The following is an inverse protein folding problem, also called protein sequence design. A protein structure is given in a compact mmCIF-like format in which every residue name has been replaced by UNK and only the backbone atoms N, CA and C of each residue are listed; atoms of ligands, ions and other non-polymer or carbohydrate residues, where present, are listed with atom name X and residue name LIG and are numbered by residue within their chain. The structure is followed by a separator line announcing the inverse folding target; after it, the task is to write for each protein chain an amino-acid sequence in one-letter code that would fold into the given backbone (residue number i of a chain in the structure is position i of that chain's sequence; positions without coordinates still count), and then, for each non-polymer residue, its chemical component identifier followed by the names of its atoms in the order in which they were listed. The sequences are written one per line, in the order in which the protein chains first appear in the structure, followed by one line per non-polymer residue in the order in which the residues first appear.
data_IF_702135322565
#
_entry.id   IF_702135322565
#
_cell.length_a   1.000
_cell.length_b   1.000
_cell.length_c   1.000
_cell.angle_alpha   90.00
_cell.angle_beta   90.00
_cell.angle_gamma   90.00
#
_symmetry.space_group_name_H-M   'P 1'
#
loop_
_entity.id
_entity.type
_entity.pdbx_description
1 polymer ?
#
# COMPACT_ATOMS: atom_id res chain seq x y z
N UNK A 1 26.67 11.06 -25.53
CA UNK A 1 25.76 10.86 -24.54
C UNK A 1 25.18 9.75 -24.72
N UNK A 2 25.40 8.70 -23.65
CA UNK A 2 24.82 7.33 -23.46
C UNK A 2 23.59 7.19 -23.33
N UNK A 3 22.42 6.33 -23.86
CA UNK A 3 21.36 6.36 -22.84
C UNK A 3 20.76 4.99 -22.37
N UNK A 4 20.77 5.01 -20.93
CA UNK A 4 19.99 3.60 -20.52
C UNK A 4 18.92 3.47 -20.47
N UNK A 5 18.42 2.02 -20.67
CA UNK A 5 17.38 1.82 -20.46
C UNK A 5 16.36 1.12 -19.06
N UNK A 6 15.93 1.73 -18.62
CA UNK A 6 15.83 0.53 -17.45
C UNK A 6 14.56 0.26 -17.07
N UNK A 7 14.06 -0.84 -16.48
CA UNK A 7 13.08 -1.25 -15.93
C UNK A 7 12.89 -1.36 -14.75
N UNK A 8 12.08 -0.53 -13.88
CA UNK A 8 11.85 -0.83 -12.40
C UNK A 8 10.22 -1.67 -12.42
N UNK A 9 10.43 -2.82 -11.57
CA UNK A 9 9.10 -3.01 -11.38
C UNK A 9 8.75 -3.24 -9.69
N UNK A 10 7.24 -2.22 -9.86
CA UNK A 10 7.02 -1.99 -8.36
C UNK A 10 6.57 -0.35 -8.63
N UNK A 11 5.44 0.09 -8.79
CA UNK A 11 5.46 1.35 -8.58
C UNK A 11 5.00 2.06 -7.14
N UNK A 12 5.56 1.74 -6.01
CA UNK A 12 4.93 2.13 -5.34
C UNK A 12 6.28 2.86 -5.05
N UNK A 13 6.40 3.69 -3.26
CA UNK A 13 7.40 4.60 -3.03
C UNK A 13 9.14 4.40 -3.60
N UNK A 14 9.25 2.80 -3.35
CA UNK A 14 10.30 2.00 -3.65
C UNK A 14 11.19 2.64 -5.17
N UNK A 15 10.28 2.73 -6.13
CA UNK A 15 10.27 2.55 -7.98
C UNK A 15 10.09 3.65 -7.69
N UNK A 16 9.13 4.52 -7.80
CA UNK A 16 9.64 6.34 -7.66
C UNK A 16 10.55 7.10 -7.13
N UNK A 17 11.10 6.46 -6.12
CA UNK A 17 12.29 7.44 -5.19
C UNK A 17 13.83 6.66 -6.68
N UNK A 18 13.60 5.56 -6.90
CA UNK A 18 14.54 4.84 -7.64
C UNK A 18 14.84 5.73 -8.91
N UNK A 19 13.56 5.63 -9.69
CA UNK A 19 13.34 6.59 -10.93
C UNK A 19 14.22 8.15 -10.80
N UNK A 20 13.61 9.30 -9.64
CA UNK A 20 14.09 10.34 -9.11
C UNK A 20 15.20 9.98 -9.40
N UNK A 21 16.12 9.10 -8.16
CA UNK A 21 17.37 9.17 -8.48
C UNK A 21 18.15 8.95 -9.54
N UNK A 22 17.72 8.22 -10.51
CA UNK A 22 18.10 7.92 -11.49
C UNK A 22 18.17 9.22 -12.61
N UNK A 23 16.88 10.13 -12.63
CA UNK A 23 16.74 11.44 -13.29
C UNK A 23 17.30 12.08 -12.92
N UNK A 24 17.61 12.62 -11.69
CA UNK A 24 18.73 13.17 -10.89
C UNK A 24 20.32 12.83 -11.49
N UNK A 25 20.43 11.75 -11.86
CA UNK A 25 21.87 11.60 -12.08
C UNK A 25 22.20 11.37 -13.35
N UNK A 26 21.36 11.89 -14.28
CA UNK A 26 21.28 11.89 -15.51
C UNK A 26 22.46 13.42 -15.88
N UNK A 27 23.31 13.68 -17.12
CA UNK A 27 24.24 14.43 -17.49
C UNK A 27 24.18 14.28 -18.81
N UNK A 28 25.11 15.26 -18.88
CA UNK A 28 25.59 15.32 -20.97
C UNK A 28 26.37 14.05 -21.14
N UNK A 29 26.58 13.17 -20.38
CA UNK A 29 27.56 11.94 -20.65
C UNK A 29 26.30 10.98 -20.80
N UNK A 30 25.22 10.83 -20.29
CA UNK A 30 24.59 9.72 -19.39
C UNK A 30 23.10 9.99 -19.65
N UNK A 31 22.17 9.51 -19.90
CA UNK A 31 20.77 9.70 -19.33
C UNK A 31 19.88 8.78 -19.46
N UNK A 32 18.71 8.47 -19.06
CA UNK A 32 17.92 7.33 -18.52
C UNK A 32 16.31 7.16 -19.19
N UNK A 33 16.08 6.17 -19.81
CA UNK A 33 14.77 5.95 -20.07
C UNK A 33 14.02 4.69 -19.26
N UNK A 34 13.09 5.89 -18.31
CA UNK A 34 12.07 4.65 -17.28
C UNK A 34 11.30 3.79 -17.48
N UNK A 35 11.15 2.94 -17.64
CA UNK A 35 9.99 1.98 -17.86
C UNK A 35 9.56 1.63 -16.35
N UNK A 36 8.47 2.02 -15.73
CA UNK A 36 7.67 1.52 -14.45
C UNK A 36 7.05 0.75 -14.68
N UNK A 37 6.70 -0.70 -14.28
CA UNK A 37 5.60 -1.81 -14.15
C UNK A 37 4.94 -2.21 -12.66
N UNK A 38 3.84 -1.80 -12.62
CA UNK A 38 3.46 -2.05 -11.75
C UNK A 38 2.09 -3.45 -12.31
N UNK A 39 2.21 -4.35 -11.39
CA UNK A 39 0.67 -5.44 -11.53
C UNK A 39 -0.36 -5.05 -11.40
N UNK A 40 -1.13 -3.49 -10.39
CA UNK A 40 -1.95 -3.02 -10.40
C UNK A 40 -2.73 -2.08 -11.41
N UNK A 41 -3.85 -2.07 -11.40
CA UNK A 41 -4.24 -0.79 -12.50
C UNK A 41 -3.76 0.74 -11.91
N UNK A 42 -3.45 1.02 -10.81
CA UNK A 42 -3.38 1.99 -10.01
C UNK A 42 -1.87 2.12 -9.39
N UNK A 43 -1.06 3.14 -9.65
CA UNK A 43 0.29 3.19 -8.65
C UNK A 43 0.44 3.48 -7.34
N UNK A 44 1.55 3.76 -6.86
CA UNK A 44 1.76 4.47 -5.31
C UNK A 44 1.48 3.50 -4.15
N UNK A 45 1.49 2.17 -4.47
CA UNK A 45 1.66 1.27 -3.67
C UNK A 45 0.94 1.52 -2.53
N UNK A 46 2.12 1.80 -1.51
CA UNK A 46 1.42 1.55 0.22
C UNK A 46 1.22 2.91 0.70
N UNK A 47 1.28 3.99 -0.40
CA UNK A 47 1.02 5.70 -0.18
C UNK A 47 -0.70 5.55 -0.43
N UNK A 48 -1.07 4.78 -1.54
CA UNK A 48 -2.77 4.37 -1.63
C UNK A 48 -3.16 3.37 -0.55
N UNK A 49 -2.47 2.43 -0.74
CA UNK A 49 -3.59 1.27 0.26
C UNK A 49 -2.49 0.78 1.39
N UNK A 50 -1.80 1.23 2.14
CA UNK A 50 -1.10 1.40 3.29
C UNK A 50 -0.86 2.40 4.07
N UNK A 51 -1.16 3.32 3.81
CA UNK A 51 -1.58 5.11 4.90
C UNK A 51 -3.18 4.44 5.06
N UNK A 52 -3.31 4.94 6.51
CA UNK A 52 -4.63 5.00 7.04
C UNK A 52 -5.42 6.48 6.35
N UNK A 53 -6.13 5.98 5.76
CA UNK A 53 -7.72 6.55 4.95
C UNK A 53 -7.89 8.54 5.25
N UNK A 54 -7.77 8.41 6.42
CA UNK A 54 -8.15 10.06 7.08
C UNK A 54 -6.16 10.73 7.49
N UNK A 55 -5.43 10.21 6.69
CA UNK A 55 -4.37 10.85 6.61
C UNK A 55 -3.52 11.44 5.10
N UNK A 56 -4.84 12.45 4.66
CA UNK A 56 -4.54 12.66 3.95
C UNK A 56 -3.08 14.06 3.50
N UNK A 57 -2.21 14.26 4.12
CA UNK A 57 -1.12 14.91 4.54
C UNK A 57 0.22 14.06 4.16
N UNK A 58 0.00 12.60 4.58
CA UNK A 58 1.07 11.49 3.96
C UNK A 58 0.92 11.28 2.75
N UNK A 59 -0.28 11.08 2.41
CA UNK A 59 -0.67 10.78 1.21
C UNK A 59 -0.26 11.63 -0.24
N UNK A 60 -0.33 13.18 0.19
CA UNK A 60 0.43 14.50 -0.43
C UNK A 60 2.05 14.08 -0.97
N UNK A 61 2.34 12.96 -0.77
CA UNK A 61 3.68 12.44 -0.99
C UNK A 61 3.32 11.75 -2.93
N UNK A 62 2.57 11.67 -3.36
CA UNK A 62 1.74 10.99 -4.82
C UNK A 62 2.22 12.41 -5.83
N UNK A 63 1.95 13.75 -5.15
CA UNK A 63 2.44 15.28 -6.04
C UNK A 63 3.65 15.21 -6.25
N UNK A 64 4.83 14.38 -5.31
CA UNK A 64 6.27 14.31 -5.84
C UNK A 64 6.45 12.88 -7.02
N UNK A 65 4.77 11.87 -6.63
CA UNK A 65 5.37 10.95 -7.33
C UNK A 65 5.14 11.27 -9.27
N UNK A 66 4.04 11.93 -8.98
CA UNK A 66 3.15 12.86 -10.45
C UNK A 66 4.26 13.73 -10.59
N UNK A 67 5.10 14.44 -10.25
CA UNK A 67 6.36 15.20 -10.76
C UNK A 67 7.47 14.52 -11.76
N UNK A 68 7.71 13.10 -11.19
CA UNK A 68 8.66 12.19 -11.21
C UNK A 68 8.20 11.72 -12.44
N UNK A 69 6.67 11.06 -12.73
CA UNK A 69 6.47 10.68 -14.14
C UNK A 69 6.03 12.04 -14.97
N UNK A 70 5.89 12.45 -14.89
CA UNK A 70 6.31 13.85 -16.02
C UNK A 70 7.21 14.34 -16.53
N UNK A 71 7.82 13.53 -16.56
CA UNK A 71 9.57 13.61 -17.06
C UNK A 71 8.80 12.42 -18.38
N UNK A 72 9.51 13.42 -19.57
CA UNK A 72 9.04 12.63 -21.13
C UNK A 72 9.88 11.36 -21.27
N UNK A 73 10.89 10.83 -20.53
CA UNK A 73 11.92 9.51 -20.43
C UNK A 73 11.21 8.20 -19.48
N UNK A 74 10.14 9.57 -18.87
CA UNK A 74 9.47 8.00 -18.06
C UNK A 74 8.14 7.45 -18.57
N UNK A 75 8.03 5.96 -18.17
CA UNK A 75 6.59 5.73 -19.01
C UNK A 75 5.84 4.42 -18.00
N UNK A 76 4.63 4.54 -17.19
CA UNK A 76 4.04 3.93 -16.17
C UNK A 76 3.40 2.77 -17.28
N UNK A 77 3.51 1.09 -17.22
CA UNK A 77 3.01 0.44 -17.20
C UNK A 77 2.13 -0.66 -16.54
N UNK A 78 1.07 0.36 -16.09
CA UNK A 78 0.11 -0.10 -15.29
C UNK A 78 -0.71 -1.62 -15.74
N UNK A 79 -1.20 -2.24 -14.65
CA UNK A 79 -1.65 -3.78 -14.90
C UNK A 79 -1.23 -4.61 -15.51
N UNK A 80 0.29 -4.90 -15.22
CA UNK A 80 1.41 -5.52 -15.79
C UNK A 80 2.27 -6.48 -14.82
N UNK A 81 1.79 -7.71 -14.87
CA UNK A 81 2.63 -8.75 -13.63
C UNK A 81 3.60 -8.97 -14.22
N UNK A 82 4.70 -9.34 -13.17
CA UNK A 82 5.70 -9.71 -13.59
C UNK A 82 5.99 -11.05 -13.11
N UNK A 83 6.03 -12.21 -13.76
CA UNK A 83 5.95 -13.48 -14.09
C UNK A 83 4.65 -13.86 -14.35
N UNK A 84 3.44 -13.18 -14.70
CA UNK A 84 2.46 -13.41 -15.68
C UNK A 84 2.38 -12.83 -16.84
N UNK A 85 2.39 -11.78 -17.29
CA UNK A 85 2.10 -10.81 -18.65
C UNK A 85 3.80 -10.80 -19.30
N UNK A 86 5.18 -10.57 -18.21
CA UNK A 86 6.35 -10.08 -18.86
C UNK A 86 7.00 -11.40 -17.68
N UNK A 87 7.99 -11.32 -18.52
CA UNK A 87 9.09 -13.01 -17.57
C UNK A 87 9.95 -11.92 -16.94
N UNK A 88 10.80 -12.42 -16.33
CA UNK A 88 12.02 -11.74 -15.98
C UNK A 88 13.06 -11.15 -16.84
N UNK A 89 13.22 -12.54 -17.55
CA UNK A 89 14.17 -13.04 -18.89
C UNK A 89 14.03 -12.16 -20.02
N UNK A 90 12.92 -11.24 -20.42
CA UNK A 90 12.44 -10.62 -21.39
C UNK A 90 13.00 -9.17 -20.82
N UNK A 91 12.57 -8.94 -19.58
CA UNK A 91 13.09 -7.79 -18.99
C UNK A 91 14.83 -7.29 -18.73
N UNK A 92 15.34 -8.49 -19.05
CA UNK A 92 16.91 -8.26 -18.73
C UNK A 92 17.46 -8.45 -20.26
N UNK A 93 16.76 -9.10 -21.14
CA UNK A 93 17.30 -8.93 -22.38
C UNK A 93 16.91 -7.28 -23.10
N UNK A 94 15.40 -6.77 -22.82
CA UNK A 94 15.14 -5.35 -23.09
C UNK A 94 15.92 -4.10 -22.77
N UNK A 95 16.01 -4.43 -21.48
CA UNK A 95 16.87 -3.20 -20.79
C UNK A 95 17.99 -3.41 -20.13
N UNK A 96 19.14 -2.26 -20.19
CA UNK A 96 20.41 -2.29 -19.59
C UNK A 96 20.46 -2.52 -18.02
N UNK A 97 19.20 -2.43 -17.44
CA UNK A 97 19.47 -3.27 -15.54
C UNK A 97 17.74 -3.06 -15.40
N UNK A 98 17.22 -3.96 -14.73
CA UNK A 98 15.95 -3.95 -13.65
C UNK A 98 16.45 -4.25 -12.45
N UNK A 99 15.43 -3.10 -11.82
CA UNK A 99 15.43 -2.70 -10.50
C UNK A 99 14.04 -3.31 -10.07
N UNK A 100 14.15 -4.36 -9.03
CA UNK A 100 12.81 -5.13 -8.21
C UNK A 100 12.52 -3.88 -7.02
N UNK A 101 11.45 -3.71 -7.01
CA UNK A 101 10.88 -2.73 -5.99
C UNK A 101 9.47 -3.07 -5.65
N UNK A 102 9.30 -4.24 -5.39
CA UNK A 102 7.82 -5.12 -5.59
C UNK A 102 7.44 -5.19 -4.14
N UNK A 103 8.15 -4.57 -3.08
CA UNK A 103 7.91 -4.24 -1.62
C UNK A 103 7.62 -5.43 -1.12
N UNK A 104 7.11 -5.65 0.39
CA UNK A 104 6.40 -7.07 1.30
C UNK A 104 5.36 -6.89 1.32
N UNK A 105 4.19 -7.83 0.85
CA UNK A 105 2.72 -8.12 0.89
C UNK A 105 2.23 -9.25 1.83
N UNK A 106 3.75 -9.63 2.65
CA UNK A 106 3.38 -10.87 3.58
C UNK A 106 3.37 -10.39 4.76
N UNK A 107 2.86 -10.55 5.41
CA UNK A 107 2.89 -10.09 7.46
C UNK A 107 3.98 -11.65 7.72
N UNK A 108 4.57 -10.57 8.77
CA UNK A 108 5.62 -12.03 9.58
C UNK A 108 4.84 -12.77 10.58
N UNK A 109 4.70 -13.62 10.61
CA UNK A 109 4.68 -14.66 11.71
C UNK A 109 5.09 -14.16 13.00
N UNK A 110 4.46 -13.80 14.35
CA UNK A 110 4.61 -13.42 15.79
C UNK A 110 5.32 -15.02 16.13
N UNK A 111 5.08 -15.89 16.30
CA UNK A 111 5.07 -17.31 16.74
C UNK A 111 4.90 -17.40 17.74
N UNK A 112 3.98 -16.74 18.36
CA UNK A 112 3.08 -16.65 19.89
C UNK A 112 2.14 -17.73 19.57
N UNK A 113 1.51 -18.07 21.16
CA UNK A 113 0.55 -19.21 21.20
C UNK A 113 -0.86 -18.39 20.47
N UNK A 114 -1.49 -18.69 20.10
CA UNK A 114 -3.27 -18.41 19.35
C UNK A 114 -2.89 -17.70 18.18
N UNK A 115 -1.53 -17.40 17.63
CA UNK A 115 -1.95 -16.73 16.12
C UNK A 115 -2.31 -17.35 14.90
N UNK A 116 -2.72 -18.85 15.40
CA UNK A 116 -3.49 -19.70 14.25
C UNK A 116 -4.96 -19.49 14.64
N UNK A 117 -5.60 -18.87 15.42
CA UNK A 117 -7.03 -19.03 15.95
C UNK A 117 -7.53 -17.94 15.23
N UNK A 118 -8.83 -18.37 14.82
CA UNK A 118 -9.91 -17.69 14.05
C UNK A 118 -9.93 -16.47 14.86
N UNK A 119 -10.46 -15.35 14.34
CA UNK A 119 -10.17 -14.14 14.33
C UNK A 119 -8.76 -12.90 14.63
N UNK A 120 -7.20 -13.82 14.53
CA UNK A 120 -6.19 -13.53 14.17
C UNK A 120 -6.21 -12.79 12.99
N UNK A 121 -5.94 -11.95 12.76
CA UNK A 121 -5.85 -10.93 11.25
C UNK A 121 -4.13 -9.69 11.29
N UNK A 122 -3.55 -10.02 9.92
CA UNK A 122 -2.17 -9.28 10.08
C UNK A 122 -2.91 -7.95 9.64
N UNK A 123 -1.80 -7.09 10.06
CA UNK A 123 -1.81 -5.69 9.86
C UNK A 123 -1.85 -5.78 8.37
N UNK A 124 -1.24 -6.87 7.54
CA UNK A 124 -0.51 -6.55 6.11
C UNK A 124 -2.06 -7.08 5.29
N UNK A 125 -2.90 -7.51 6.29
CA UNK A 125 -4.38 -7.72 5.30
C UNK A 125 -5.48 -6.81 6.10
N UNK A 126 -5.31 -6.80 7.51
CA UNK A 126 -6.38 -5.35 7.52
C UNK A 126 -6.24 -3.97 7.36
N UNK A 127 -4.96 -3.79 6.63
CA UNK A 127 -4.82 -2.04 6.52
C UNK A 127 -5.23 -2.03 4.90
N UNK A 128 -4.57 -2.78 3.99
CA UNK A 128 -5.22 -2.81 2.42
C UNK A 128 -6.80 -3.12 2.35
N UNK A 129 -7.05 -4.06 3.49
CA UNK A 129 -8.73 -3.72 3.45
C UNK A 129 -9.58 -2.69 3.74
N UNK A 130 -9.19 -2.17 4.60
CA UNK A 130 -9.70 -0.43 5.06
C UNK A 130 -9.46 0.37 3.77
N UNK A 131 -8.35 0.04 3.24
CA UNK A 131 -8.18 0.78 2.15
C UNK A 131 -8.34 0.48 0.73
N UNK A 132 -9.28 -0.30 0.72
CA UNK A 132 -9.90 -0.98 -0.75
C UNK A 132 -8.73 -1.41 -1.63
N UNK A 133 -7.92 -1.98 -0.87
CA UNK A 133 -7.02 -2.75 -2.26
C UNK A 133 -7.87 -4.30 -2.98
N UNK A 134 -7.55 -3.99 -4.02
CA UNK A 134 -8.26 -5.23 -4.78
C UNK A 134 -7.75 -6.81 -4.32
N UNK A 135 -6.42 -7.28 -4.19
CA UNK A 135 -6.02 -8.20 -3.46
C UNK A 135 -6.80 -8.81 -2.29
N UNK A 136 -7.65 -7.93 -1.62
CA UNK A 136 -8.63 -8.28 -0.29
C UNK A 136 -10.01 -7.70 -0.05
N UNK A 137 -10.36 -7.84 -1.66
CA UNK A 137 -11.86 -7.66 -1.65
C UNK A 137 -12.62 -8.70 -1.00
N UNK A 138 -12.11 -9.79 -1.21
CA UNK A 138 -12.84 -10.98 -0.85
C UNK A 138 -12.08 -11.31 0.61
N UNK A 139 -11.70 -10.77 1.47
CA UNK A 139 -11.72 -10.73 3.25
C UNK A 139 -12.53 -10.26 3.89
N UNK A 140 -13.01 -11.32 5.04
CA UNK A 140 -14.01 -10.68 5.58
C UNK A 140 -12.80 -10.95 7.01
N UNK A 141 -13.18 -9.71 7.47
CA UNK A 141 -12.80 -9.16 9.01
C UNK A 141 -14.55 -9.24 9.96
N UNK A 142 -14.12 -9.90 10.93
CA UNK A 142 -14.92 -10.15 11.96
C UNK A 142 -15.00 -9.20 12.99
N UNK A 143 -15.92 -8.23 13.21
CA UNK A 143 -15.75 -7.19 14.10
C UNK A 143 -16.66 -7.39 15.15
N UNK A 144 -17.53 -8.63 15.57
CA UNK A 144 -18.70 -8.77 16.21
C UNK A 144 -17.78 -8.81 17.69
N UNK A 145 -16.35 -8.93 18.08
CA UNK A 145 -16.13 -8.89 19.06
C UNK A 145 -16.14 -7.78 19.95
N UNK A 146 -16.16 -7.88 21.42
CA UNK A 146 -16.59 -6.78 22.07
C UNK A 146 -14.99 -6.23 22.54
N UNK A 147 -13.86 -6.83 22.43
CA UNK A 147 -12.75 -6.48 22.51
C UNK A 147 -11.57 -6.91 21.48
N UNK A 148 -11.49 -6.03 20.91
CA UNK A 148 -9.77 -5.54 19.78
C UNK A 148 -8.56 -5.60 20.72
N UNK A 149 -7.43 -6.72 20.51
CA UNK A 149 -5.95 -6.82 21.24
C UNK A 149 -5.65 -6.43 19.91
N UNK A 150 -4.36 -5.50 19.50
CA UNK A 150 -3.74 -4.92 18.69
C UNK A 150 -2.23 -5.21 19.21
N UNK A 151 -1.05 -5.96 18.84
CA UNK A 151 -0.21 -6.42 18.94
C UNK A 151 0.82 -5.78 18.08
N UNK A 152 1.71 -4.33 19.04
CA UNK A 152 2.40 -3.89 18.22
C UNK A 152 2.38 -2.29 19.51
N UNK A 153 3.49 -1.39 18.74
CA UNK A 153 3.90 0.02 19.31
C UNK A 153 4.47 0.80 18.36
N UNK A 154 4.24 0.57 16.82
CA UNK A 154 4.56 1.45 15.67
C UNK A 154 3.48 1.70 15.32
N UNK A 155 3.45 2.98 14.24
CA UNK A 155 2.76 3.65 13.52
C UNK A 155 1.42 2.64 13.19
N UNK A 156 1.89 1.57 12.53
CA UNK A 156 0.45 0.81 11.97
C UNK A 156 -0.17 0.45 12.92
N UNK A 157 -0.10 -0.17 14.12
CA UNK A 157 -0.33 -0.94 15.09
C UNK A 157 -1.29 0.26 16.06
N UNK A 158 -0.84 1.67 15.99
CA UNK A 158 -1.99 2.82 16.48
C UNK A 158 -2.80 2.51 15.28
N UNK A 159 -2.52 3.11 14.00
CA UNK A 159 -3.91 3.30 12.98
C UNK A 159 -4.82 2.36 12.96
N UNK A 160 -4.27 1.02 13.20
CA UNK A 160 -5.51 -0.22 13.15
C UNK A 160 -5.75 -0.31 14.38
N UNK A 161 -5.70 0.03 15.72
CA UNK A 161 -6.41 0.70 17.26
C UNK A 161 -7.18 1.17 16.88
N UNK A 162 -6.86 2.71 16.34
CA UNK A 162 -7.51 4.26 15.83
C UNK A 162 -8.73 3.98 14.77
N UNK A 163 -8.44 3.13 13.68
CA UNK A 163 -9.70 2.56 13.11
C UNK A 163 -10.45 1.76 13.60
N UNK A 164 -10.07 0.59 14.07
CA UNK A 164 -11.24 0.25 15.26
C UNK A 164 -12.42 1.24 16.30
N UNK A 165 -11.76 2.18 16.80
CA UNK A 165 -12.11 2.82 17.70
C UNK A 165 -13.07 4.24 17.27
N UNK A 166 -12.62 4.57 15.77
CA UNK A 166 -13.03 5.80 15.44
C UNK A 166 -14.35 5.81 15.30
N UNK A 167 -15.30 6.68 15.16
CA UNK A 167 -16.82 6.95 14.93
C UNK A 167 -16.57 7.06 13.67
N UNK A 168 -16.91 5.70 12.92
CA UNK A 168 -17.31 5.53 11.59
C UNK A 168 -17.85 6.77 10.83
N UNK A 169 -18.83 7.52 11.35
CA UNK A 169 -19.06 8.92 10.70
C UNK A 169 -17.87 9.67 10.00
N UNK A 170 -16.86 10.32 10.85
CA UNK A 170 -15.55 10.69 10.87
C UNK A 170 -14.61 9.91 9.72
N UNK A 171 -15.41 8.92 9.15
CA UNK A 171 -14.27 8.27 7.98
C UNK A 171 -14.94 8.79 6.81
N UNK A 172 -16.28 8.99 6.34
CA UNK A 172 -16.98 9.48 5.47
C UNK A 172 -16.52 10.53 4.36
N UNK A 173 -16.10 11.41 4.26
CA UNK A 173 -14.90 11.91 3.84
C UNK A 173 -13.80 11.53 3.22
N UNK A 174 -13.47 10.50 3.80
CA UNK A 174 -12.02 10.00 3.46
C UNK A 174 -12.08 8.78 2.12
N UNK A 175 -10.84 8.45 1.88
CA UNK A 175 -10.22 7.09 1.07
C UNK A 175 -10.94 5.74 1.83
N UNK A 176 -11.35 5.57 2.82
CA UNK A 176 -12.32 4.20 3.22
C UNK A 176 -12.73 3.58 2.76
N UNK A 177 -12.93 2.34 1.92
CA UNK A 177 -13.37 1.50 1.02
C UNK A 177 -14.82 1.53 2.04
N UNK A 178 -16.01 1.70 0.89
CA UNK A 178 -17.31 1.20 0.98
C UNK A 178 -17.81 0.04 2.00
N UNK A 179 -16.97 -1.11 1.52
CA UNK A 179 -17.29 -2.10 2.44
C UNK A 179 -16.32 -1.86 4.30
N UNK A 180 -15.47 -1.64 4.45
CA UNK A 180 -14.71 -1.31 5.47
C UNK A 180 -16.10 -0.73 6.13
N UNK A 181 -16.47 0.92 5.51
CA UNK A 181 -16.98 1.61 6.45
C UNK A 181 -18.37 0.75 6.45
N UNK A 182 -18.97 0.03 5.92
CA UNK A 182 -20.06 -0.50 5.95
C UNK A 182 -20.00 -1.53 7.34
N UNK A 183 -18.66 -2.50 7.46
CA UNK A 183 -18.68 -3.00 8.34
C UNK A 183 -18.47 -2.73 9.40
N UNK A 184 -17.73 -1.54 9.84
CA UNK A 184 -17.44 -0.68 10.89
C UNK A 184 -18.77 0.41 11.43
N UNK A 185 -19.66 0.63 10.71
CA UNK A 185 -20.81 0.98 10.63
C UNK A 185 -21.89 0.06 11.43
N UNK A 186 -21.55 -0.94 11.47
CA UNK A 186 -22.64 -2.23 12.17
C UNK A 186 -23.19 -1.86 13.66
N UNK A 187 -24.19 -2.24 13.60
CA UNK A 187 -24.53 -2.01 15.11
C UNK A 187 -24.07 -2.64 16.21
N UNK A 188 -23.76 -4.09 16.04
CA UNK A 188 -22.89 -4.55 16.62
C UNK A 188 -21.48 -3.86 16.93
N UNK A 189 -21.15 -3.32 15.94
CA UNK A 189 -19.37 -2.89 16.30
C UNK A 189 -19.42 -1.51 16.87
N UNK A 190 -20.78 -0.38 16.44
CA UNK A 190 -20.30 0.71 17.50
C UNK A 190 -21.27 0.64 18.79
N UNK A 191 -22.10 -0.19 19.08
CA UNK A 191 -22.63 0.43 20.24
C UNK A 191 -21.62 -0.37 21.94
N UNK A 192 -20.67 -1.59 21.38
CA UNK A 192 -19.48 -1.67 22.20
C UNK A 192 -18.12 -0.92 22.30
N UNK A 193 -17.53 -0.55 21.50
CA UNK A 193 -16.62 0.12 21.61
C UNK A 193 -16.78 1.44 22.03
N UNK A 194 -17.47 2.30 21.94
CA UNK A 194 -17.44 3.51 22.07
C UNK A 194 -18.15 3.43 23.88
N UNK A 195 -18.64 2.29 24.11
CA UNK A 195 -18.81 1.94 26.15
C UNK A 195 -17.77 2.26 26.46
N UNK A 196 -16.06 1.70 26.22
CA UNK A 196 -14.77 1.48 26.82
C UNK A 196 -14.32 2.23 26.38
N UNK A 197 -14.18 3.78 26.08
CA UNK A 197 -12.97 4.36 25.41
C UNK A 197 -12.85 5.74 26.71
N UNK A 198 -13.24 5.01 27.77
CA UNK A 198 -12.04 6.06 28.87
C UNK A 198 -11.17 5.36 29.17
N UNK A 199 -9.88 5.77 28.40
CA UNK A 199 -8.61 5.83 28.42
C UNK A 199 -8.40 6.81 29.72
N UNK A 200 -7.86 6.24 31.20
CA UNK A 200 -7.49 6.82 32.09
C UNK A 200 -5.82 6.82 32.23
#
# INVERSE_FOLDING_TARGET
MKTFKIAIVGAGPSGYFTAQALQNSANEERSFKIDLIERLPTPWGLVRSGVAPDHPKIKSVSKVFEKIASDSNFRLFANVELGRDIKLEDLKEKYDAVVLCTGSSIGKKLGIPGEHLKNYISAAEFVPWYNGHPDFDDVSINLDGKVAIVIGVGNVAVDCARMLAVDPKGLDTTDTSERALSALRSEEHTSELQSQSTIS
#
